data_IF_089915211118
#
_entry.id   IF_089915211118
#
_cell.length_a   1.000
_cell.length_b   1.000
_cell.length_c   1.000
_cell.angle_alpha   90.00
_cell.angle_beta   90.00
_cell.angle_gamma   90.00
#
_symmetry.space_group_name_H-M   'P 1'
#
loop_
_entity.id
_entity.type
_entity.pdbx_description
1 polymer ?
#
# COMPACT_ATOMS: atom_id res chain seq x y z
N UNK A 1 25.88 25.33 -14.85
CA UNK A 1 26.12 23.59 -15.86
C UNK A 1 26.09 22.95 -14.80
N UNK A 2 25.05 22.13 -15.19
CA UNK A 2 24.27 21.47 -13.43
C UNK A 2 24.84 19.76 -14.26
N UNK A 3 26.31 19.34 -13.06
CA UNK A 3 26.01 17.73 -13.53
C UNK A 3 25.31 17.42 -12.92
N UNK A 4 24.60 17.17 -13.48
CA UNK A 4 23.41 15.64 -13.13
C UNK A 4 24.36 14.57 -13.23
N UNK A 5 24.92 13.96 -12.21
CA UNK A 5 25.87 12.89 -11.93
C UNK A 5 24.88 11.89 -11.38
N UNK A 6 24.02 11.49 -11.91
CA UNK A 6 23.17 10.23 -11.02
C UNK A 6 23.86 8.96 -11.24
N UNK A 7 24.77 9.02 -10.61
CA UNK A 7 25.86 7.90 -10.41
C UNK A 7 24.67 6.81 -9.22
N UNK A 8 24.36 5.13 -9.56
CA UNK A 8 23.84 5.04 -8.71
C UNK A 8 25.09 4.06 -7.60
N UNK A 9 24.44 4.17 -6.15
CA UNK A 9 25.10 3.95 -5.25
C UNK A 9 25.19 2.14 -5.65
N UNK A 10 26.30 1.46 -5.58
CA UNK A 10 26.63 0.28 -5.11
C UNK A 10 25.49 -0.49 -4.40
N UNK A 11 25.13 0.18 -3.19
CA UNK A 11 24.58 -0.01 -1.96
C UNK A 11 22.79 -0.06 -3.26
N UNK A 12 22.57 0.15 -4.26
CA UNK A 12 20.64 0.58 -4.25
C UNK A 12 20.82 0.41 -5.83
N UNK A 13 19.70 0.21 -6.35
CA UNK A 13 19.43 0.31 -7.86
C UNK A 13 18.59 1.64 -8.33
N UNK A 14 18.02 2.32 -6.98
CA UNK A 14 17.53 3.61 -6.78
C UNK A 14 18.70 4.88 -6.98
N UNK A 15 18.79 5.60 -8.11
CA UNK A 15 19.49 6.48 -8.58
C UNK A 15 18.90 8.05 -7.54
N UNK A 16 19.62 8.39 -6.84
CA UNK A 16 19.84 9.34 -5.45
C UNK A 16 19.92 10.84 -6.46
N UNK A 17 19.16 11.46 -7.52
CA UNK A 17 19.66 12.76 -7.69
C UNK A 17 19.87 13.88 -6.28
N UNK A 18 21.21 14.26 -6.85
CA UNK A 18 21.60 15.57 -5.92
C UNK A 18 20.35 16.71 -5.90
N UNK A 19 19.75 17.00 -5.00
CA UNK A 19 18.79 17.83 -4.90
C UNK A 19 19.59 19.14 -4.21
N UNK A 20 20.54 19.11 -3.24
CA UNK A 20 21.21 19.67 -2.24
C UNK A 20 22.46 19.34 -2.18
N UNK A 21 23.10 20.40 -2.17
CA UNK A 21 25.13 20.10 -1.72
C UNK A 21 25.13 20.74 -0.43
N UNK A 22 25.80 19.52 0.17
CA UNK A 22 26.60 19.81 1.02
C UNK A 22 27.75 20.99 1.37
N UNK A 23 27.41 21.48 2.04
CA UNK A 23 28.29 22.92 2.16
C UNK A 23 29.53 22.91 3.53
N UNK A 24 29.07 22.64 4.78
CA UNK A 24 29.60 22.59 5.89
C UNK A 24 29.25 21.02 6.62
N UNK A 25 30.53 20.63 7.11
CA UNK A 25 30.52 19.43 7.88
C UNK A 25 31.07 19.93 9.33
N UNK A 26 30.47 19.42 10.58
CA UNK A 26 30.67 19.65 11.80
C UNK A 26 30.71 18.13 12.34
N UNK A 27 32.08 17.81 13.05
CA UNK A 27 32.03 16.27 14.49
C UNK A 27 31.47 16.72 15.28
N UNK A 28 31.04 15.94 15.37
CA UNK A 28 30.31 15.49 16.89
C UNK A 28 30.98 14.90 17.93
N UNK A 29 30.57 14.24 19.05
CA UNK A 29 31.01 13.34 19.65
C UNK A 29 30.81 11.64 19.50
N UNK A 30 29.45 11.40 19.08
CA UNK A 30 28.95 10.34 18.60
C UNK A 30 28.09 10.64 16.88
N UNK A 31 28.01 11.78 16.73
CA UNK A 31 27.60 11.92 15.15
C UNK A 31 27.94 12.83 14.49
N UNK A 32 27.82 13.33 13.25
CA UNK A 32 28.19 14.78 12.17
C UNK A 32 27.32 15.14 11.74
N UNK A 33 27.47 16.28 11.30
CA UNK A 33 26.25 17.21 11.15
C UNK A 33 26.65 17.72 9.79
N UNK A 34 25.86 18.06 8.94
CA UNK A 34 25.85 18.65 7.08
C UNK A 34 25.18 19.43 6.97
N UNK A 35 25.80 20.59 6.81
CA UNK A 35 24.69 21.82 6.66
C UNK A 35 24.42 21.98 5.18
N UNK A 36 23.18 21.64 4.80
CA UNK A 36 23.18 22.00 3.08
C UNK A 36 22.74 23.19 2.45
N UNK A 37 23.20 23.45 0.91
CA UNK A 37 22.56 24.66 0.60
C UNK A 37 21.53 25.15 1.29
N UNK A 38 20.13 24.87 1.40
CA UNK A 38 19.35 25.11 1.53
C UNK A 38 18.74 25.58 2.75
N UNK A 39 20.03 25.11 3.81
CA UNK A 39 20.43 25.92 5.33
C UNK A 39 19.43 24.62 6.17
N UNK A 40 19.19 23.52 5.79
CA UNK A 40 18.77 22.16 6.24
C UNK A 40 19.85 21.74 7.33
N UNK A 41 20.10 21.01 8.45
CA UNK A 41 21.19 20.26 8.71
C UNK A 41 20.99 19.22 9.23
N UNK A 42 21.72 18.28 8.36
CA UNK A 42 21.19 16.75 9.12
C UNK A 42 22.62 15.97 9.98
N UNK A 43 21.92 15.16 11.12
CA UNK A 43 22.54 14.78 11.81
C UNK A 43 22.85 13.07 11.46
N UNK A 44 23.88 12.22 11.04
CA UNK A 44 24.14 10.76 11.23
C UNK A 44 25.45 11.02 12.36
N UNK A 45 25.08 9.37 13.09
CA UNK A 45 25.58 8.64 14.02
C UNK A 45 26.25 8.15 13.28
N UNK A 46 27.38 7.43 14.05
CA UNK A 46 28.90 7.08 13.22
C UNK A 46 28.81 5.04 13.21
N UNK A 47 27.69 4.62 14.10
CA UNK A 47 27.01 3.10 14.25
C UNK A 47 26.67 3.53 12.75
N UNK A 48 25.58 4.38 12.77
CA UNK A 48 24.51 4.27 11.71
C UNK A 48 25.67 4.36 10.27
N UNK A 49 26.29 5.32 9.95
CA UNK A 49 26.95 5.56 8.74
C UNK A 49 27.36 4.38 8.50
N UNK A 50 28.85 3.89 9.43
CA UNK A 50 29.54 2.65 9.16
C UNK A 50 28.74 1.43 9.18
N UNK A 51 27.35 1.29 9.97
CA UNK A 51 26.66 -0.09 9.09
C UNK A 51 25.77 -0.02 7.80
N UNK A 52 25.76 1.55 7.46
CA UNK A 52 25.50 1.84 6.05
C UNK A 52 26.36 2.35 4.96
N UNK A 53 27.89 1.21 5.01
CA UNK A 53 28.92 1.62 4.20
C UNK A 53 28.61 1.04 2.54
N UNK A 54 28.92 1.67 1.95
CA UNK A 54 28.62 1.24 0.33
C UNK A 54 29.64 0.55 -0.20
N UNK A 55 30.43 0.36 0.54
CA UNK A 55 31.83 -0.37 -0.43
C UNK A 55 31.91 -1.54 -0.51
N UNK A 56 32.11 -2.29 -1.36
CA UNK A 56 32.27 -4.05 -1.96
C UNK A 56 32.53 -4.50 -0.99
N UNK A 57 33.35 -4.46 0.03
CA UNK A 57 33.82 -5.22 1.60
C UNK A 57 32.58 -5.00 2.28
N UNK A 58 31.58 -4.22 2.21
CA UNK A 58 30.56 -4.27 3.31
C UNK A 58 29.17 -4.89 2.57
N UNK A 59 29.02 -4.68 0.86
CA UNK A 59 27.70 -4.55 0.36
C UNK A 59 28.34 -5.72 -0.72
N UNK A 60 27.74 -6.65 -1.07
CA UNK A 60 28.26 -7.40 -1.94
C UNK A 60 27.40 -7.10 -4.01
N UNK A 61 28.65 -6.93 -4.30
CA UNK A 61 28.34 -6.12 -5.76
C UNK A 61 27.27 -6.66 -6.58
N UNK A 62 27.11 -7.84 -6.80
CA UNK A 62 26.10 -8.87 -7.07
C UNK A 62 24.64 -8.44 -6.40
N UNK A 63 24.30 -8.22 -5.50
CA UNK A 63 23.25 -8.71 -4.94
C UNK A 63 22.55 -7.41 -4.49
N UNK A 64 23.68 -6.32 -4.09
CA UNK A 64 23.50 -5.32 -3.39
C UNK A 64 23.15 -5.64 -1.80
N UNK A 65 23.41 -6.65 -1.57
CA UNK A 65 23.12 -7.10 0.10
C UNK A 65 23.83 -6.79 0.93
N UNK A 66 23.99 -6.29 2.36
CA UNK A 66 24.97 -6.34 2.95
C UNK A 66 25.31 -7.43 3.75
N UNK A 67 26.46 -7.30 3.77
CA UNK A 67 27.42 -8.47 3.92
C UNK A 67 28.36 -8.02 5.72
N UNK A 68 28.51 -6.96 5.95
CA UNK A 68 29.10 -6.34 7.15
C UNK A 68 27.77 -6.31 8.35
N UNK A 69 28.28 -6.89 9.25
CA UNK A 69 27.49 -7.15 10.51
C UNK A 69 28.19 -5.62 11.53
N UNK A 70 26.90 -5.35 12.32
CA UNK A 70 27.20 -3.84 12.58
C UNK A 70 27.93 -4.81 13.98
N UNK A 71 28.32 -5.68 14.96
CA UNK A 71 28.81 -6.17 15.89
C UNK A 71 30.08 -6.21 15.67
N UNK A 72 30.41 -6.11 14.34
CA UNK A 72 32.13 -6.27 13.74
C UNK A 72 32.81 -4.91 14.49
N UNK A 73 32.60 -4.26 14.70
CA UNK A 73 32.79 -2.76 15.21
C UNK A 73 32.50 -2.46 16.59
N UNK A 74 33.57 -1.60 16.85
CA UNK A 74 33.10 -1.08 18.64
C UNK A 74 31.85 0.00 18.32
N UNK A 75 31.13 -0.22 19.39
CA UNK A 75 30.61 1.11 19.85
C UNK A 75 30.48 2.19 19.66
N UNK A 76 32.31 2.44 20.45
CA UNK A 76 32.75 3.58 20.21
C UNK A 76 33.40 4.11 18.71
N UNK A 77 33.34 3.26 17.65
CA UNK A 77 33.57 3.81 16.43
C UNK A 77 33.29 5.23 16.34
N UNK A 78 34.43 6.18 16.04
CA UNK A 78 34.54 7.25 15.16
C UNK A 78 35.32 7.75 14.15
N UNK A 79 35.24 8.52 13.89
CA UNK A 79 36.11 9.35 12.08
C UNK A 79 37.30 9.68 13.16
N UNK A 80 38.27 9.28 11.98
CA UNK A 80 39.70 9.80 12.65
C UNK A 80 39.95 11.11 11.57
N UNK A 81 39.05 10.98 10.90
CA UNK A 81 38.73 12.29 9.48
C UNK A 81 37.49 11.87 8.94
N UNK A 82 36.62 13.19 8.57
CA UNK A 82 35.48 13.15 7.58
C UNK A 82 36.06 14.67 6.93
N UNK A 83 35.23 14.33 5.57
CA UNK A 83 35.82 15.80 4.81
C UNK A 83 34.69 15.54 3.73
N UNK A 84 34.67 16.68 2.45
CA UNK A 84 33.60 16.16 1.28
C UNK A 84 34.83 16.05 0.33
N UNK A 85 34.78 14.72 -0.56
CA UNK A 85 35.86 14.94 -1.77
C UNK A 85 35.07 15.64 -2.90
N UNK A 86 35.68 15.99 -3.81
CA UNK A 86 35.81 17.17 -5.16
C UNK A 86 34.14 17.23 -5.92
N UNK A 87 33.80 15.71 -5.73
CA UNK A 87 32.45 15.04 -6.09
C UNK A 87 31.29 15.36 -4.86
N UNK A 88 31.67 15.91 -4.20
CA UNK A 88 30.57 16.24 -2.56
C UNK A 88 30.23 14.99 -1.92
N UNK A 89 30.69 13.81 -2.25
CA UNK A 89 30.77 12.96 -1.15
C UNK A 89 31.14 13.29 0.05
N UNK A 90 30.10 12.38 1.00
CA UNK A 90 31.23 12.36 2.28
C UNK A 90 32.52 11.25 2.31
N UNK A 91 33.32 11.53 2.64
CA UNK A 91 34.43 10.54 3.06
C UNK A 91 34.62 10.36 4.24
N UNK A 92 34.86 9.45 5.08
CA UNK A 92 34.74 9.18 6.50
C UNK A 92 36.35 8.06 6.61
N UNK A 93 37.19 8.09 7.54
CA UNK A 93 38.53 7.59 7.50
C UNK A 93 38.42 6.94 8.98
N UNK A 94 38.11 5.83 9.66
CA UNK A 94 37.31 5.16 10.60
C UNK A 94 38.67 4.72 11.48
N UNK A 95 38.62 4.88 13.05
CA UNK A 95 39.58 4.91 13.98
C UNK A 95 39.83 3.28 13.92
N UNK A 96 38.95 2.58 13.10
CA UNK A 96 39.13 0.93 13.58
C UNK A 96 38.83 0.51 12.05
N UNK A 97 40.15 0.00 11.99
CA UNK A 97 40.26 -1.75 10.68
C UNK A 97 40.99 -0.94 9.46
N UNK A 98 41.75 0.21 9.66
CA UNK A 98 41.81 1.12 8.71
C UNK A 98 40.96 1.45 7.65
N UNK A 99 39.62 1.51 7.43
CA UNK A 99 38.28 1.15 7.05
C UNK A 99 38.11 2.99 6.32
N UNK A 100 37.80 2.73 4.90
CA UNK A 100 37.02 4.64 4.15
C UNK A 100 35.73 4.11 3.66
N UNK A 101 34.96 4.89 4.22
CA UNK A 101 33.83 4.84 3.94
C UNK A 101 33.52 6.16 3.25
N UNK A 102 32.46 6.15 2.05
CA UNK A 102 32.19 6.73 0.94
C UNK A 102 30.36 7.24 0.73
N UNK A 103 29.80 8.60 0.74
CA UNK A 103 28.73 8.15 0.75
C UNK A 103 27.77 9.29 -0.24
N UNK A 104 27.11 8.99 -0.82
CA UNK A 104 26.82 10.65 -2.11
C UNK A 104 25.93 11.14 -1.62
N UNK A 105 26.06 12.34 -1.55
CA UNK A 105 25.19 13.19 -1.02
C UNK A 105 23.47 13.23 -1.36
N UNK A 106 23.30 12.93 -2.83
CA UNK A 106 22.00 12.40 -2.85
C UNK A 106 21.08 11.40 -2.07
N UNK A 107 21.89 10.59 -1.59
CA UNK A 107 21.44 9.21 -0.50
C UNK A 107 21.66 9.95 0.64
N UNK A 108 22.52 10.42 1.44
CA UNK A 108 22.81 10.73 2.34
C UNK A 108 21.52 11.97 2.53
N UNK A 109 21.27 12.98 2.21
CA UNK A 109 19.68 13.63 1.66
C UNK A 109 18.47 13.14 1.96
N UNK A 110 18.69 11.93 1.18
CA UNK A 110 17.57 11.39 1.08
C UNK A 110 16.90 10.03 2.17
N UNK A 111 18.20 9.90 2.89
CA UNK A 111 18.38 9.23 4.48
C UNK A 111 18.14 10.17 5.42
N UNK A 112 18.37 11.59 5.70
CA UNK A 112 18.44 12.04 6.87
C UNK A 112 16.76 11.36 7.23
N UNK A 113 16.99 11.68 8.97
CA UNK A 113 16.17 10.70 9.82
C UNK A 113 16.00 11.94 11.18
N UNK A 114 16.06 13.11 10.77
CA UNK A 114 15.42 14.31 11.52
C UNK A 114 13.76 13.94 11.39
N UNK A 115 13.35 14.50 12.50
CA UNK A 115 12.17 14.47 12.69
C UNK A 115 10.97 15.36 11.09
N UNK A 116 11.25 15.97 10.51
CA UNK A 116 10.78 16.88 9.30
C UNK A 116 11.51 16.10 8.40
N UNK A 117 12.13 15.33 8.26
CA UNK A 117 12.81 14.67 7.05
C UNK A 117 11.58 13.40 7.17
N UNK A 118 11.24 12.54 8.10
CA UNK A 118 10.62 11.61 8.23
C UNK A 118 9.51 11.89 8.11
N UNK A 119 8.76 12.73 8.81
CA UNK A 119 7.40 13.28 8.42
C UNK A 119 7.19 13.98 6.88
N UNK A 120 8.02 14.18 5.84
CA UNK A 120 8.24 14.76 4.60
C UNK A 120 8.03 13.55 4.02
N UNK A 121 8.48 12.17 4.27
CA UNK A 121 8.37 10.96 3.64
C UNK A 121 7.59 10.07 4.35
N UNK A 122 6.20 10.49 5.08
CA UNK A 122 5.18 10.15 5.07
C UNK A 122 4.42 9.89 4.11
N UNK A 123 4.07 8.88 3.32
CA UNK A 123 2.99 8.59 2.44
C UNK A 123 1.95 9.03 3.32
N UNK A 124 0.69 9.58 2.55
CA UNK A 124 -0.90 9.92 3.16
C UNK A 124 -1.56 9.41 2.26
N UNK A 125 -2.69 8.34 2.68
CA UNK A 125 -3.81 8.27 1.65
C UNK A 125 -4.79 9.42 1.05
N UNK A 126 -4.93 9.88 -0.13
CA UNK A 126 -6.33 10.38 -0.42
C UNK A 126 -7.54 10.09 -0.29
N UNK A 127 -7.97 10.16 1.10
CA UNK A 127 -8.87 9.72 1.43
C UNK A 127 -10.72 10.10 0.73
N UNK A 128 -11.25 9.51 0.53
CA UNK A 128 -12.60 10.28 -0.47
C UNK A 128 -13.70 9.89 0.73
N UNK A 129 -14.71 10.72 -0.31
CA UNK A 129 -15.94 10.39 -0.18
C UNK A 129 -17.11 10.18 -1.23
N UNK A 130 -18.30 10.35 -1.30
CA UNK A 130 -19.15 9.97 -2.69
C UNK A 130 -19.46 11.48 -3.53
N UNK A 131 -18.82 12.54 -2.76
CA UNK A 131 -18.60 14.05 -3.94
C UNK A 131 -17.44 13.91 -4.41
N UNK A 132 -16.43 13.55 -3.54
CA UNK A 132 -14.42 13.86 -4.20
C UNK A 132 -14.69 12.41 -5.28
N UNK A 133 -15.11 11.05 -5.07
CA UNK A 133 -14.76 10.21 -6.11
C UNK A 133 -15.13 10.77 -7.02
N UNK A 134 -16.46 11.08 -7.36
CA UNK A 134 -17.42 11.02 -8.75
C UNK A 134 -16.78 12.32 -9.30
N UNK A 135 -15.69 13.02 -9.21
CA UNK A 135 -15.21 13.84 -9.54
C UNK A 135 -13.51 13.68 -10.24
N UNK A 136 -13.24 12.49 -9.40
CA UNK A 136 -11.70 12.05 -9.16
C UNK A 136 -11.18 10.92 -9.75
N UNK A 137 -12.43 10.11 -9.99
CA UNK A 137 -12.26 8.73 -9.98
C UNK A 137 -10.94 8.52 -11.43
N UNK A 138 -9.78 7.68 -10.78
CA UNK A 138 -8.56 7.70 -11.49
C UNK A 138 -8.63 6.83 -12.56
N UNK A 139 -8.71 7.16 -13.55
CA UNK A 139 -9.11 6.26 -14.33
C UNK A 139 -8.24 6.05 -16.28
N UNK A 140 -7.89 5.07 -16.92
CA UNK A 140 -6.82 4.91 -17.54
C UNK A 140 -7.16 4.09 -18.56
N UNK A 141 -6.86 3.68 -19.57
CA UNK A 141 -7.22 3.05 -21.00
C UNK A 141 -6.51 1.66 -20.82
N UNK A 142 -6.85 0.45 -20.92
CA UNK A 142 -6.16 -0.72 -21.13
C UNK A 142 -5.22 -1.08 -22.13
N UNK A 143 -4.68 -0.03 -23.35
CA UNK A 143 -4.47 -0.27 -24.34
C UNK A 143 -3.20 0.80 -23.32
N UNK A 144 -3.12 1.99 -22.56
CA UNK A 144 -1.98 2.56 -21.90
C UNK A 144 -1.26 1.98 -21.05
N UNK A 145 -2.24 1.68 -20.27
CA UNK A 145 -1.71 0.11 -19.29
C UNK A 145 -0.89 -0.43 -19.96
N UNK A 146 -1.14 -0.79 -21.01
CA UNK A 146 -0.44 -2.29 -21.68
C UNK A 146 0.87 -2.03 -22.19
N UNK A 147 0.33 -0.66 -22.59
CA UNK A 147 2.20 -0.24 -23.59
C UNK A 147 2.71 1.08 -23.32
N UNK A 148 2.21 1.29 -22.25
CA UNK A 148 3.50 2.88 -21.55
C UNK A 148 3.31 2.63 -20.12
N UNK A 149 5.27 2.46 -19.70
CA UNK A 149 5.09 2.41 -17.90
C UNK A 149 5.13 3.55 -17.56
N UNK A 150 4.95 5.06 -18.19
CA UNK A 150 4.95 6.03 -17.86
C UNK A 150 3.18 6.08 -17.37
N UNK A 151 1.99 5.56 -18.54
CA UNK A 151 0.49 5.55 -17.96
C UNK A 151 0.39 4.45 -16.62
N UNK A 152 1.28 3.32 -16.80
CA UNK A 152 1.40 2.49 -15.87
C UNK A 152 1.73 2.70 -14.59
N UNK A 153 2.88 3.71 -14.63
CA UNK A 153 3.28 4.19 -13.09
C UNK A 153 2.26 5.36 -12.81
N UNK A 154 1.91 6.33 -12.87
CA UNK A 154 0.09 7.08 -12.96
C UNK A 154 -0.90 6.59 -12.50
N UNK A 155 -1.13 5.45 -13.46
CA UNK A 155 -2.32 4.82 -12.79
C UNK A 155 -2.29 3.54 -11.49
N UNK A 156 -0.67 2.90 -11.18
CA UNK A 156 -0.12 2.41 -9.81
C UNK A 156 0.06 3.40 -8.63
N UNK A 157 0.59 4.73 -8.95
CA UNK A 157 0.44 5.66 -8.24
C UNK A 157 -0.73 6.16 -7.74
N UNK A 158 -1.56 6.68 -8.69
CA UNK A 158 -3.70 6.76 -8.45
C UNK A 158 -4.06 5.61 -7.72
N UNK A 159 -3.79 4.54 -7.91
CA UNK A 159 -4.41 3.48 -7.22
C UNK A 159 -3.61 3.14 -5.69
N UNK A 160 -2.57 3.29 -5.75
CA UNK A 160 -2.22 3.31 -4.26
C UNK A 160 -2.66 4.35 -3.30
N UNK A 161 -2.53 5.82 -4.03
CA UNK A 161 -2.94 6.89 -3.33
C UNK A 161 -4.99 7.10 -3.29
N UNK A 162 -5.53 6.91 -3.77
CA UNK A 162 -7.08 6.94 -3.96
C UNK A 162 -7.74 5.27 -3.59
N UNK A 163 -6.99 4.44 -3.59
CA UNK A 163 -7.33 3.08 -3.01
C UNK A 163 -8.14 2.12 -4.10
N UNK A 164 -8.43 3.00 -5.02
CA UNK A 164 -9.64 2.78 -6.37
C UNK A 164 -8.63 3.43 -7.71
N UNK A 165 -9.21 2.49 -8.58
CA UNK A 165 -8.85 2.95 -9.90
C UNK A 165 -9.69 2.35 -11.20
N UNK A 166 -10.04 2.66 -12.25
CA UNK A 166 -10.72 2.19 -13.13
C UNK A 166 -9.54 1.73 -14.59
N UNK A 167 -10.16 1.05 -15.16
CA UNK A 167 -9.62 0.82 -16.30
C UNK A 167 -10.44 0.44 -17.61
N UNK A 168 -10.53 1.41 -18.64
CA UNK A 168 -11.42 1.44 -19.40
C UNK A 168 -11.52 0.53 -20.58
N UNK A 169 -11.89 0.32 -21.72
CA UNK A 169 -11.57 -0.70 -22.96
C UNK A 169 -10.69 -2.10 -23.40
N UNK A 170 -11.24 -2.85 -21.69
CA UNK A 170 -10.58 -3.92 -21.59
C UNK A 170 -11.31 -5.06 -22.50
N UNK A 171 -10.73 -6.14 -23.09
CA UNK A 171 -11.30 -7.45 -24.24
C UNK A 171 -12.31 -8.03 -22.83
N UNK A 172 -13.24 -8.37 -23.51
CA UNK A 172 -14.62 -8.85 -22.75
C UNK A 172 -13.85 -10.32 -22.63
N UNK A 173 -13.21 -10.81 -23.50
CA UNK A 173 -12.36 -12.05 -23.51
C UNK A 173 -12.15 -12.75 -22.19
N UNK A 174 -12.79 -13.70 -21.62
CA UNK A 174 -12.03 -14.51 -20.48
C UNK A 174 -10.93 -14.26 -20.29
N UNK A 175 -10.27 -13.92 -19.28
CA UNK A 175 -9.16 -14.33 -18.46
C UNK A 175 -8.03 -13.10 -18.97
N UNK A 176 -8.66 -11.63 -19.49
CA UNK A 176 -8.14 -10.85 -20.36
C UNK A 176 -7.58 -9.88 -18.92
N UNK A 177 -8.42 -9.94 -17.87
CA UNK A 177 -7.63 -9.10 -16.25
C UNK A 177 -6.55 -9.56 -16.09
N UNK A 178 -5.87 -11.36 -16.43
CA UNK A 178 -4.50 -11.65 -16.25
C UNK A 178 -3.56 -10.89 -16.68
N UNK A 179 -3.65 -9.69 -18.35
CA UNK A 179 -2.99 -9.14 -18.78
C UNK A 179 -2.74 -7.53 -17.91
N UNK A 180 -3.28 -7.58 -17.41
CA UNK A 180 -3.91 -6.10 -16.41
C UNK A 180 -2.55 -6.58 -15.14
N UNK A 181 -3.20 -7.51 -14.37
CA UNK A 181 -2.48 -8.23 -13.15
C UNK A 181 -0.59 -8.37 -13.25
N UNK A 182 -0.57 -8.62 -14.67
CA UNK A 182 0.60 -9.10 -14.92
C UNK A 182 1.75 -8.01 -15.19
N UNK A 183 0.98 -7.13 -15.49
CA UNK A 183 1.72 -5.53 -15.35
C UNK A 183 2.09 -5.15 -13.65
N UNK A 184 1.37 -5.52 -13.23
CA UNK A 184 1.96 -5.48 -11.40
C UNK A 184 2.72 -6.20 -11.23
N UNK A 185 2.47 -7.67 -11.54
CA UNK A 185 3.17 -8.54 -11.12
C UNK A 185 2.38 -9.92 -10.86
N UNK A 186 2.57 -11.08 -10.02
CA UNK A 186 2.10 -12.06 -9.89
C UNK A 186 0.36 -12.47 -9.08
N UNK A 187 -0.76 -13.28 -10.10
CA UNK A 187 -1.74 -13.46 -9.24
C UNK A 187 -1.64 -14.22 -7.76
N UNK A 188 -2.38 -13.72 -6.42
CA UNK A 188 -2.65 -14.32 -5.45
C UNK A 188 -3.42 -15.62 -5.94
N UNK A 189 -3.07 -16.87 -5.36
CA UNK A 189 -3.73 -18.49 -5.47
C UNK A 189 -4.37 -17.94 -4.20
N UNK A 190 -6.21 -18.47 -4.14
CA UNK A 190 -6.63 -18.78 -2.89
C UNK A 190 -7.66 -19.60 -3.21
N UNK A 191 -8.41 -20.36 -1.93
CA UNK A 191 -9.29 -21.61 -1.83
C UNK A 191 -10.17 -21.20 -3.21
N UNK A 192 -10.56 -20.07 -3.94
CA UNK A 192 -11.16 -19.76 -4.48
C UNK A 192 -10.06 -19.98 -6.03
N UNK A 193 -8.97 -20.06 -6.19
CA UNK A 193 -8.29 -20.31 -7.29
C UNK A 193 -7.45 -18.77 -7.26
N UNK A 194 -6.58 -18.62 -8.69
CA UNK A 194 -6.22 -17.31 -9.19
C UNK A 194 -7.42 -16.25 -9.91
N UNK A 195 -8.25 -17.08 -10.58
CA UNK A 195 -9.38 -16.45 -11.15
C UNK A 195 -10.24 -16.79 -10.56
N UNK A 196 -11.55 -16.29 -10.80
CA UNK A 196 -12.59 -16.44 -10.43
C UNK A 196 -13.95 -16.00 -11.06
N UNK A 197 -15.03 -16.23 -11.22
CA UNK A 197 -16.08 -15.71 -11.97
C UNK A 197 -17.18 -15.49 -11.07
N UNK A 198 -17.73 -14.12 -10.40
CA UNK A 198 -18.73 -13.62 -10.03
C UNK A 198 -19.93 -14.07 -10.99
N UNK A 199 -20.48 -14.89 -11.31
CA UNK A 199 -21.72 -15.33 -11.53
C UNK A 199 -22.61 -16.24 -10.91
N UNK A 200 -24.33 -15.68 -11.05
CA UNK A 200 -24.93 -16.59 -10.13
C UNK A 200 -25.35 -17.77 -10.81
N UNK A 201 -24.91 -18.56 -9.27
CA UNK A 201 -24.77 -20.35 -9.48
C UNK A 201 -25.92 -20.76 -8.52
N UNK A 202 -26.42 -21.95 -9.37
CA UNK A 202 -27.87 -22.71 -8.66
C UNK A 202 -27.13 -23.23 -7.04
N UNK A 203 -26.20 -23.68 -7.20
CA UNK A 203 -25.59 -24.32 -5.78
C UNK A 203 -24.06 -23.50 -5.23
N UNK A 204 -24.93 -22.48 -5.08
CA UNK A 204 -24.10 -21.40 -4.36
C UNK A 204 -22.74 -21.37 -3.11
N UNK A 205 -21.95 -21.78 -2.89
CA UNK A 205 -21.19 -22.22 -1.46
C UNK A 205 -20.41 -20.66 -0.84
N UNK A 206 -20.42 -19.58 -1.51
CA UNK A 206 -20.60 -18.08 -1.34
C UNK A 206 -21.48 -17.08 -1.44
N UNK A 207 -22.16 -16.33 -0.63
CA UNK A 207 -22.87 -14.80 -0.70
C UNK A 207 -22.43 -14.28 -2.12
N UNK A 208 -21.40 -14.50 -2.41
CA UNK A 208 -20.70 -13.66 -4.00
C UNK A 208 -21.23 -13.98 -4.85
N UNK A 209 -22.08 -15.50 -4.83
CA UNK A 209 -22.49 -16.60 -6.18
C UNK A 209 -24.60 -16.51 -5.85
N UNK A 210 -24.54 -15.39 -5.50
CA UNK A 210 -26.09 -15.94 -4.86
C UNK A 210 -26.64 -14.29 -5.98
N UNK A 211 -28.01 -14.18 -5.61
CA UNK A 211 -28.42 -12.74 -6.58
C UNK A 211 -28.77 -11.99 -5.65
N UNK A 212 -28.74 -12.37 -3.89
CA UNK A 212 -28.98 -11.32 -2.71
C UNK A 212 -27.89 -10.23 -2.80
N UNK A 213 -28.19 -8.97 -2.42
CA UNK A 213 -27.60 -8.18 -2.11
C UNK A 213 -26.38 -7.95 -0.89
N UNK A 214 -25.01 -7.87 -1.49
CA UNK A 214 -23.86 -8.45 -0.76
C UNK A 214 -23.72 -7.18 0.06
N UNK A 215 -23.66 -6.79 1.48
CA UNK A 215 -23.41 -6.18 2.33
C UNK A 215 -21.88 -5.48 2.04
N UNK A 216 -21.43 -4.03 2.80
CA UNK A 216 -20.69 -3.46 2.48
C UNK A 216 -19.23 -4.18 3.18
N UNK A 217 -18.25 -4.87 2.61
CA UNK A 217 -16.95 -5.53 2.94
C UNK A 217 -15.55 -5.45 2.75
N UNK A 218 -15.07 -5.48 3.04
CA UNK A 218 -13.40 -6.39 2.39
C UNK A 218 -13.39 -7.58 2.62
N UNK A 219 -13.08 -8.31 1.42
CA UNK A 219 -12.72 -9.54 0.83
C UNK A 219 -11.79 -10.20 1.66
N UNK A 220 -11.93 -11.68 1.75
CA UNK A 220 -11.36 -12.84 3.12
C UNK A 220 -10.34 -12.08 3.96
N UNK A 221 -11.49 -11.54 4.91
CA UNK A 221 -10.54 -10.97 6.39
C UNK A 221 -10.61 -11.64 7.18
N UNK A 222 -10.90 -13.15 6.96
CA UNK A 222 -9.93 -14.55 7.52
C UNK A 222 -9.04 -15.05 7.28
N UNK A 223 -8.25 -13.99 6.59
CA UNK A 223 -6.73 -14.61 6.25
C UNK A 223 -5.93 -13.81 6.97
N UNK A 224 -4.67 -14.29 7.44
CA UNK A 224 -3.78 -13.68 7.88
C UNK A 224 -3.27 -12.39 7.41
N UNK A 225 -2.86 -12.73 5.79
CA UNK A 225 -2.72 -11.47 5.06
C UNK A 225 -3.74 -11.19 4.16
N UNK A 226 -4.49 -10.50 4.83
CA UNK A 226 -5.73 -10.79 3.72
C UNK A 226 -5.24 -9.48 2.12
N UNK A 227 -5.77 -10.47 1.59
CA UNK A 227 -5.78 -9.81 -0.02
C UNK A 227 -5.47 -8.29 -0.43
N UNK A 228 -4.28 -7.81 -1.08
CA UNK A 228 -4.12 -6.13 -1.26
C UNK A 228 -5.15 -5.43 -2.24
N UNK A 229 -5.17 -5.93 -3.05
CA UNK A 229 -5.82 -5.41 -4.75
C UNK A 229 -6.52 -6.71 -4.69
N UNK A 230 -7.87 -6.22 -5.44
CA UNK A 230 -8.68 -7.13 -5.88
C UNK A 230 -9.37 -6.23 -7.03
N UNK A 231 -9.11 -6.89 -8.43
CA UNK A 231 -9.85 -6.94 -9.35
C UNK A 231 -11.17 -6.91 -9.82
N UNK A 232 -12.15 -6.59 -10.64
CA UNK A 232 -13.32 -6.80 -11.12
C UNK A 232 -13.44 -6.51 -12.42
N UNK A 233 -13.53 -7.57 -13.38
CA UNK A 233 -13.21 -7.26 -14.72
C UNK A 233 -14.69 -7.35 -14.88
N UNK A 234 -15.40 -6.61 -15.72
CA UNK A 234 -16.79 -6.96 -16.43
C UNK A 234 -16.82 -7.79 -18.17
N UNK A 235 -17.45 -8.79 -18.02
CA UNK A 235 -17.25 -9.19 -19.19
C UNK A 235 -18.79 -9.32 -19.72
N UNK A 236 -19.72 -9.30 -19.06
CA UNK A 236 -20.94 -8.96 -19.53
C UNK A 236 -22.00 -8.76 -18.51
N UNK A 237 -22.44 -7.08 -18.42
CA UNK A 237 -23.74 -6.85 -17.96
C UNK A 237 -24.69 -6.23 -18.29
N UNK A 238 -25.77 -7.26 -18.60
CA UNK A 238 -27.36 -6.71 -19.31
C UNK A 238 -28.47 -7.05 -18.82
N UNK A 239 -28.04 -7.56 -17.11
CA UNK A 239 -29.15 -7.12 -16.50
C UNK A 239 -29.49 -6.11 -15.31
N UNK A 240 -30.69 -5.39 -15.11
CA UNK A 240 -30.91 -4.58 -14.61
C UNK A 240 -30.54 -4.32 -13.34
N UNK A 241 -30.00 -3.60 -12.61
CA UNK A 241 -29.64 -3.65 -11.18
C UNK A 241 -28.04 -4.09 -11.09
N UNK A 242 -27.45 -4.35 -10.08
CA UNK A 242 -26.41 -5.15 -9.75
C UNK A 242 -25.12 -3.91 -9.85
N UNK A 243 -25.42 -2.80 -9.50
CA UNK A 243 -24.51 -1.69 -9.24
C UNK A 243 -23.78 -1.89 -8.25
N UNK A 244 -22.36 -1.59 -8.73
CA UNK A 244 -21.32 -1.87 -6.93
C UNK A 244 -21.30 -0.47 -6.65
N UNK A 245 -21.29 -0.67 -5.38
CA UNK A 245 -21.55 0.35 -3.96
C UNK A 245 -20.01 0.22 -3.62
N UNK A 246 -18.85 1.32 -3.22
CA UNK A 246 -18.11 1.20 -3.05
C UNK A 246 -17.80 2.42 -1.82
N UNK A 247 -17.25 2.46 -0.48
CA UNK A 247 -17.15 3.02 0.26
C UNK A 247 -15.69 3.21 0.76
N UNK A 248 -14.34 4.48 0.62
CA UNK A 248 -13.21 4.23 1.55
C UNK A 248 -13.02 4.18 3.25
N UNK A 249 -13.22 2.80 3.38
CA UNK A 249 -13.36 2.83 4.67
C UNK A 249 -11.72 3.71 5.76
N UNK A 250 -11.13 4.22 5.12
CA UNK A 250 -9.94 4.89 5.61
C UNK A 250 -11.05 6.47 5.80
N UNK A 251 -11.75 6.84 5.10
CA UNK A 251 -12.62 8.20 5.36
C UNK A 251 -13.72 8.05 6.42
N UNK A 252 -14.42 6.92 6.32
CA UNK A 252 -14.65 6.13 7.76
C UNK A 252 -14.21 6.20 8.68
N UNK A 253 -13.56 5.56 8.80
CA UNK A 253 -12.51 5.62 10.22
C UNK A 253 -11.72 7.29 10.55
N UNK A 254 -11.52 8.15 9.78
CA UNK A 254 -11.16 8.98 9.91
C UNK A 254 -11.81 9.92 10.32
N UNK A 255 -13.37 9.56 9.57
CA UNK A 255 -14.75 10.61 10.26
C UNK A 255 -14.94 10.14 11.79
N UNK A 256 -14.79 8.54 12.18
CA UNK A 256 -15.00 8.18 13.46
C UNK A 256 -14.13 8.77 14.33
N UNK A 257 -12.74 8.83 14.15
CA UNK A 257 -11.66 9.01 14.94
C UNK A 257 -12.06 10.83 15.18
N UNK A 258 -12.39 11.68 14.56
CA UNK A 258 -12.83 13.36 14.70
C UNK A 258 -13.87 13.22 15.46
N UNK A 259 -15.38 12.44 14.60
CA UNK A 259 -16.34 12.50 15.17
C UNK A 259 -17.26 11.92 16.60
N UNK A 260 -16.26 10.46 16.33
CA UNK A 260 -16.61 9.11 17.74
C UNK A 260 -15.57 8.55 17.68
N UNK A 261 -15.23 9.51 18.33
CA UNK A 261 -13.53 8.84 18.88
C UNK A 261 -13.44 8.13 19.84
N UNK A 262 -14.39 7.53 20.75
CA UNK A 262 -14.72 6.33 21.81
C UNK A 262 -14.99 4.57 20.90
N UNK A 263 -15.83 5.16 19.95
CA UNK A 263 -15.82 4.46 18.49
C UNK A 263 -14.94 3.92 17.64
N UNK A 264 -13.96 5.04 17.38
CA UNK A 264 -12.67 4.41 16.85
C UNK A 264 -11.66 4.14 17.58
N UNK A 265 -11.36 4.27 18.37
CA UNK A 265 -10.57 3.49 19.75
C UNK A 265 -11.05 2.07 20.01
N UNK A 266 -12.39 2.15 20.26
CA UNK A 266 -12.69 0.72 20.31
C UNK A 266 -12.51 -0.18 19.19
N UNK A 267 -12.59 0.28 17.92
CA UNK A 267 -12.53 -0.34 16.68
C UNK A 267 -10.75 -1.12 16.14
N UNK A 268 -9.86 -0.12 16.84
CA UNK A 268 -8.65 0.08 16.43
C UNK A 268 -7.95 -0.41 17.64
N UNK A 269 -8.54 -1.09 18.75
CA UNK A 269 -7.66 -1.30 20.38
C UNK A 269 -8.28 -2.98 20.12
N UNK A 270 -9.52 -3.06 20.07
CA UNK A 270 -10.31 -4.28 20.31
C UNK A 270 -10.44 -5.40 19.15
N UNK A 271 -10.03 -6.11 19.63
CA UNK A 271 -9.83 -6.87 18.55
C UNK A 271 -11.65 -7.76 17.81
N UNK A 272 -11.79 -8.26 16.85
CA UNK A 272 -12.79 -9.41 15.47
C UNK A 272 -12.26 -10.58 15.40
N UNK A 273 -12.85 -11.28 15.98
CA UNK A 273 -13.05 -12.88 14.91
C UNK A 273 -13.78 -12.70 13.79
N UNK A 274 -12.90 -13.28 12.44
CA UNK A 274 -13.31 -13.43 11.42
C UNK A 274 -13.05 -15.22 10.96
N UNK A 275 -13.96 -15.99 10.05
CA UNK A 275 -14.29 -17.30 9.92
C UNK A 275 -14.66 -17.11 9.34
N UNK A 276 -13.92 -18.27 8.04
CA UNK A 276 -14.69 -18.73 6.48
C UNK A 276 -14.64 -20.34 6.70
N UNK A 277 -15.96 -20.83 6.99
CA UNK A 277 -15.83 -22.09 7.08
C UNK A 277 -16.52 -22.99 5.56
N UNK A 278 -15.47 -23.85 5.23
CA UNK A 278 -16.01 -25.13 4.19
C UNK A 278 -15.93 -26.50 4.82
N UNK A 279 -16.60 -27.60 4.25
CA UNK A 279 -16.22 -28.58 3.91
C UNK A 279 -14.91 -29.07 4.27
N UNK A 280 -14.33 -28.09 2.97
CA UNK A 280 -12.84 -28.32 3.29
C UNK A 280 -11.54 -27.96 3.55
N UNK A 281 -12.21 -26.22 4.22
CA UNK A 281 -11.43 -25.52 4.97
C UNK A 281 -11.88 -24.56 5.79
N UNK A 282 -10.91 -24.23 7.21
CA UNK A 282 -11.21 -23.40 7.93
C UNK A 282 -10.27 -22.44 8.04
N UNK A 283 -10.83 -21.11 7.20
CA UNK A 283 -9.93 -20.11 7.95
C UNK A 283 -9.92 -18.84 8.77
N UNK A 284 -9.29 -18.54 10.00
CA UNK A 284 -9.89 -17.74 10.67
C UNK A 284 -8.67 -17.13 11.38
N UNK A 285 -8.83 -15.43 11.26
CA UNK A 285 -8.26 -14.57 11.90
C UNK A 285 -9.18 -13.86 12.99
N UNK A 286 -7.91 -13.35 14.13
CA UNK A 286 -8.32 -12.38 14.68
C UNK A 286 -7.79 -10.99 15.09
N UNK A 287 -7.91 -9.70 15.06
CA UNK A 287 -7.52 -8.70 14.59
C UNK A 287 -8.35 -7.23 14.87
N UNK A 288 -8.09 -6.08 14.80
CA UNK A 288 -9.00 -5.08 14.68
C UNK A 288 -9.30 -4.51 13.39
N UNK A 289 -10.41 -4.36 13.29
CA UNK A 289 -11.44 -3.83 12.81
C UNK A 289 -10.60 -2.46 11.57
N UNK A 290 -10.22 -1.59 12.49
CA UNK A 290 -9.44 -0.60 11.99
C UNK A 290 -7.61 -0.69 12.28
N UNK A 291 -6.41 -0.83 11.97
CA UNK A 291 -5.29 -0.92 11.82
C UNK A 291 -4.68 0.47 11.99
N UNK A 292 -3.86 0.77 12.53
CA UNK A 292 -2.95 1.74 13.03
C UNK A 292 -1.81 1.57 12.72
N UNK A 293 -0.69 2.48 12.18
CA UNK A 293 1.10 2.21 12.06
C UNK A 293 1.35 3.14 13.72
N UNK A 294 2.48 3.25 13.77
CA UNK A 294 3.21 3.48 15.06
C UNK A 294 3.07 5.70 14.83
N UNK A 295 2.37 6.04 13.87
CA UNK A 295 2.22 7.23 13.78
C UNK A 295 0.96 7.53 13.57
N UNK A 296 0.17 6.65 14.29
CA UNK A 296 -1.43 6.47 14.07
C UNK A 296 -2.34 6.89 13.33
N UNK A 297 -1.49 6.58 12.00
CA UNK A 297 -2.23 6.34 10.70
C UNK A 297 -3.17 4.57 10.12
N UNK A 298 -3.82 5.13 9.72
CA UNK A 298 -5.02 3.71 9.59
C UNK A 298 -4.27 3.25 8.33
N UNK A 299 -3.96 2.14 8.25
CA UNK A 299 -3.37 1.14 7.26
C UNK A 299 -3.95 0.45 6.47
N UNK A 300 -5.15 -0.25 7.56
CA UNK A 300 -5.97 -1.32 6.82
C UNK A 300 -7.30 -1.34 7.51
N UNK A 301 -8.50 -1.41 6.86
CA UNK A 301 -10.12 -1.70 7.82
C UNK A 301 -10.09 -2.96 7.47
N UNK A 302 -10.59 -3.47 8.21
CA UNK A 302 -11.06 -5.03 7.92
C UNK A 302 -12.59 -5.31 8.28
N UNK A 303 -13.32 -5.78 7.65
CA UNK A 303 -15.13 -5.66 7.91
C UNK A 303 -15.73 -6.18 6.69
N UNK A 304 -16.35 -7.68 6.95
CA UNK A 304 -17.08 -8.31 6.26
C UNK A 304 -18.55 -9.51 7.68
N UNK A 305 -19.59 -8.64 7.86
CA UNK A 305 -20.28 -9.26 8.67
C UNK A 305 -20.87 -10.20 8.70
N UNK A 306 -20.86 -11.09 7.12
CA UNK A 306 -20.95 -12.74 6.90
C UNK A 306 -20.01 -13.50 7.39
N UNK A 307 -18.51 -12.87 7.48
CA UNK A 307 -17.67 -13.61 8.06
C UNK A 307 -17.10 -13.67 9.15
N UNK A 308 -17.91 -12.76 9.80
CA UNK A 308 -17.49 -12.14 11.86
C UNK A 308 -17.66 -13.58 12.47
N UNK A 309 -16.74 -13.95 12.86
CA UNK A 309 -16.83 -14.42 14.25
C UNK A 309 -17.70 -13.99 15.30
N UNK A 310 -17.91 -15.10 16.63
CA UNK A 310 -18.58 -14.72 17.72
C UNK A 310 -17.67 -13.56 18.52
N UNK A 311 -18.02 -12.38 18.96
CA UNK A 311 -17.30 -11.56 19.54
C UNK A 311 -16.96 -12.57 20.83
N UNK A 312 -15.75 -12.29 21.04
CA UNK A 312 -14.78 -13.01 22.30
C UNK A 312 -13.91 -12.31 22.81
N UNK A 313 -14.63 -11.06 23.15
CA UNK A 313 -13.82 -10.20 24.18
C UNK A 313 -14.19 -10.14 25.78
N UNK A 314 -14.11 -9.69 26.80
CA UNK A 314 -14.16 -9.25 28.03
C UNK A 314 -15.52 -8.86 28.40
N UNK A 315 -16.56 -8.84 29.67
CA UNK A 315 -17.55 -8.29 29.04
C UNK A 315 -17.40 -6.74 29.29
N UNK A 316 -16.70 -6.10 29.82
CA UNK A 316 -16.19 -4.59 30.15
C UNK A 316 -16.41 -3.98 29.09
N UNK A 317 -15.79 -4.64 27.74
CA UNK A 317 -15.37 -4.08 26.33
C UNK A 317 -16.91 -4.55 25.47
N UNK A 318 -17.21 -6.04 25.22
CA UNK A 318 -18.43 -6.52 24.82
C UNK A 318 -19.33 -5.33 24.13
N UNK A 319 -19.60 -4.00 25.14
CA UNK A 319 -21.19 -3.25 24.42
C UNK A 319 -20.12 -2.43 23.84
N UNK A 320 -19.40 -1.47 24.31
CA UNK A 320 -18.06 -0.42 23.56
C UNK A 320 -17.96 -1.17 22.35
N UNK A 321 -17.67 -2.56 21.97
CA UNK A 321 -17.31 -2.89 20.69
C UNK A 321 -18.39 -3.43 19.79
N UNK A 322 -19.53 -3.68 20.11
CA UNK A 322 -20.99 -3.31 19.57
C UNK A 322 -21.44 -2.13 18.93
N UNK A 323 -21.17 -1.08 19.86
CA UNK A 323 -21.53 0.30 20.33
C UNK A 323 -20.56 0.63 18.63
N UNK A 324 -19.91 0.53 18.47
CA UNK A 324 -18.35 0.72 17.66
C UNK A 324 -18.48 0.06 16.18
N UNK A 325 -18.77 -0.87 16.04
CA UNK A 325 -18.91 -2.15 15.37
C UNK A 325 -20.64 -1.59 14.59
N UNK A 326 -21.49 -0.88 15.32
CA UNK A 326 -22.24 -0.74 14.97
C UNK A 326 -22.04 1.07 14.41
N UNK A 327 -21.71 1.88 14.44
CA UNK A 327 -21.54 3.19 14.15
C UNK A 327 -20.96 2.99 12.88
N UNK A 328 -19.53 1.78 12.67
CA UNK A 328 -19.02 1.90 11.67
C UNK A 328 -19.97 1.75 10.18
N UNK A 329 -20.89 0.57 10.13
CA UNK A 329 -21.95 -0.16 9.44
C UNK A 329 -22.78 1.17 9.37
N UNK A 330 -23.43 2.04 10.05
CA UNK A 330 -24.07 3.13 9.77
C UNK A 330 -23.51 3.77 9.36
N UNK A 331 -22.45 4.28 8.95
CA UNK A 331 -21.46 5.07 8.11
C UNK A 331 -21.31 5.14 6.76
N UNK A 332 -21.12 3.42 6.81
CA UNK A 332 -20.57 2.78 5.83
C UNK A 332 -21.99 3.27 4.27
N UNK A 333 -23.34 2.95 5.38
CA UNK A 333 -24.71 3.05 4.89
C UNK A 333 -25.08 4.71 4.15
N UNK A 334 -24.48 5.51 5.01
CA UNK A 334 -24.72 7.09 4.62
C UNK A 334 -24.60 7.29 3.07
N UNK A 335 -25.22 7.68 1.94
CA UNK A 335 -25.26 8.34 1.17
C UNK A 335 -24.07 8.93 0.53
N UNK A 336 -23.50 9.61 1.59
CA UNK A 336 -22.66 10.82 1.24
C UNK A 336 -21.47 10.00 1.54
N UNK A 337 -21.26 8.87 1.60
CA UNK A 337 -19.83 8.11 1.56
C UNK A 337 -19.68 6.98 0.62
N UNK A 338 -20.90 6.56 0.13
CA UNK A 338 -21.31 5.48 -0.92
C UNK A 338 -20.89 6.55 -2.42
N UNK A 339 -19.99 5.53 -3.21
CA UNK A 339 -19.87 5.67 -4.89
C UNK A 339 -21.03 4.68 -5.73
N UNK A 340 -21.62 4.75 -6.17
CA UNK A 340 -22.32 3.82 -7.32
C UNK A 340 -21.97 4.15 -8.41
N UNK A 341 -21.92 2.85 -8.58
CA UNK A 341 -21.02 2.83 -10.39
C UNK A 341 -20.95 1.28 -10.67
N UNK A 342 -22.20 1.50 -11.92
CA UNK A 342 -22.29 0.28 -12.45
C UNK A 342 -21.13 0.06 -13.88
N UNK A 343 -20.44 -1.20 -13.39
CA UNK A 343 -19.03 -1.58 -14.33
C UNK A 343 -20.11 -2.19 -15.55
N UNK A 344 -19.92 -1.67 -16.63
CA UNK A 344 -19.93 -1.36 -17.98
C UNK A 344 -19.25 -2.78 -18.15
N UNK A 345 -19.71 -3.51 -19.50
CA UNK A 345 -19.00 -4.47 -20.45
C UNK A 345 -17.43 -3.92 -20.90
N UNK A 346 -16.20 -4.57 -20.49
CA UNK A 346 -15.07 -3.96 -20.59
C UNK A 346 -14.63 -2.85 -19.78
N UNK A 347 -15.03 -2.49 -18.35
CA UNK A 347 -14.44 -2.18 -17.36
C UNK A 347 -14.25 -2.60 -16.87
N UNK A 348 -13.02 -2.83 -16.07
CA UNK A 348 -12.37 -3.11 -14.80
C UNK A 348 -11.73 -2.00 -13.85
N UNK A 349 -12.56 -2.58 -12.72
CA UNK A 349 -12.16 -1.50 -11.60
C UNK A 349 -10.94 -2.18 -10.75
N UNK A 350 -10.34 -1.60 -9.89
CA UNK A 350 -9.26 -2.49 -9.11
C UNK A 350 -9.40 -1.13 -7.90
N UNK A 351 -9.16 -1.96 -6.28
CA UNK A 351 -9.36 -1.36 -5.34
C UNK A 351 -8.29 -1.91 -4.46
N UNK A 352 -8.05 -1.29 -3.27
CA UNK A 352 -7.18 -1.68 -2.42
C UNK A 352 -8.21 -2.20 -1.04
N UNK A 353 -8.09 -3.56 -1.10
CA UNK A 353 -9.39 -4.52 -0.61
C UNK A 353 -8.81 -4.70 1.15
N UNK A 354 -7.81 -4.22 1.49
CA UNK A 354 -7.25 -3.61 2.62
C UNK A 354 -8.07 -1.68 3.15
N UNK A 355 -8.96 -1.37 2.43
CA UNK A 355 -8.92 0.06 2.58
C UNK A 355 -10.68 0.31 2.04
N UNK A 356 -10.57 -0.48 0.71
CA UNK A 356 -11.60 0.01 0.19
C UNK A 356 -13.12 -0.88 0.16
N UNK A 357 -14.48 -0.62 1.37
CA UNK A 357 -15.55 -1.43 1.14
C UNK A 357 -16.18 -1.95 -0.26
N UNK A 358 -16.64 -2.75 -0.36
CA UNK A 358 -17.71 -3.32 -1.56
C UNK A 358 -18.42 -3.71 -1.54
N UNK A 359 -19.40 -3.50 -2.56
CA UNK A 359 -21.02 -4.23 -1.98
C UNK A 359 -21.42 -4.28 -3.59
N UNK A 360 -22.62 -5.32 -3.63
CA UNK A 360 -23.52 -4.84 -4.60
C UNK A 360 -24.97 -4.56 -4.49
N UNK A 361 -25.54 -3.80 -4.76
CA UNK A 361 -27.18 -4.33 -5.30
C UNK A 361 -27.62 -5.66 -5.82
N UNK A 362 -28.97 -6.16 -5.36
CA UNK A 362 -29.79 -7.27 -6.04
C UNK A 362 -29.93 -7.11 -7.21
N UNK A 363 -29.95 -8.00 -7.54
CA UNK A 363 -30.37 -7.61 -8.97
C UNK A 363 -31.11 -8.87 -9.95
N UNK A 364 -31.77 -8.59 -11.21
CA UNK A 364 -32.64 -9.95 -11.61
C UNK A 364 -32.10 -10.69 -12.92
N UNK A 365 -31.96 -11.26 -13.15
CA UNK A 365 -31.18 -12.98 -13.54
C UNK A 365 -31.96 -12.68 -14.94
N UNK A 366 -33.44 -12.73 -14.46
CA UNK A 366 -34.10 -13.07 -15.77
C UNK A 366 -34.47 -11.86 -16.56
N UNK A 367 -33.78 -10.68 -16.49
CA UNK A 367 -33.66 -9.33 -17.33
C UNK A 367 -32.42 -9.35 -18.47
N UNK A 368 -31.13 -10.24 -17.85
CA UNK A 368 -29.81 -10.48 -18.50
C UNK A 368 -29.00 -10.66 -17.97
N UNK A 369 -27.57 -11.37 -18.56
CA UNK A 369 -26.91 -11.73 -17.99
C UNK A 369 -25.56 -10.87 -17.61
N UNK A 370 -25.10 -11.25 -16.19
CA UNK A 370 -24.35 -10.72 -15.39
C UNK A 370 -23.01 -11.53 -15.16
N UNK A 371 -21.59 -11.14 -15.75
CA UNK A 371 -20.45 -12.05 -15.45
C UNK A 371 -19.34 -11.33 -15.43
N UNK A 372 -18.74 -10.95 -14.19
CA UNK A 372 -17.47 -10.40 -13.44
C UNK A 372 -16.29 -11.52 -13.52
N UNK A 373 -15.01 -11.40 -13.91
CA UNK A 373 -14.48 -12.18 -13.59
C UNK A 373 -13.28 -11.02 -12.33
N UNK A 374 -12.39 -12.01 -11.34
CA UNK A 374 -12.14 -11.15 -10.07
C UNK A 374 -10.61 -11.93 -10.23
N UNK A 375 -9.67 -11.21 -9.44
CA UNK A 375 -8.37 -11.89 -8.75
C UNK A 375 -7.74 -10.75 -7.65
N UNK A 376 -6.64 -11.13 -7.05
CA UNK A 376 -6.44 -10.46 -6.00
C UNK A 376 -4.67 -10.53 -6.72
N UNK A 377 -3.98 -9.25 -6.01
CA UNK A 377 -2.62 -9.21 -6.14
C UNK A 377 -2.14 -8.52 -4.89
N UNK A 378 -0.85 -8.86 -4.22
CA UNK A 378 -0.80 -8.14 -2.59
C UNK A 378 -0.20 -6.75 -3.07
N UNK A 379 -0.15 -6.16 -2.08
CA UNK A 379 0.08 -4.29 -1.79
C UNK A 379 1.64 -3.70 -1.47
N UNK A 380 2.66 -4.95 -1.58
CA UNK A 380 3.71 -5.21 -1.98
C UNK A 380 4.29 -5.26 -3.25
N UNK A 381 3.30 -5.89 -4.16
CA UNK A 381 3.87 -5.96 -5.68
C UNK A 381 3.60 -4.58 -6.18
N UNK A 382 2.50 -4.41 -6.19
CA UNK A 382 2.13 -2.30 -5.90
C UNK A 382 3.11 -1.78 -5.58
N UNK A 383 3.65 -1.94 -4.51
CA UNK A 383 4.69 -0.86 -4.46
C UNK A 383 5.82 -0.89 -4.79
N UNK A 384 6.29 -2.32 -5.02
CA UNK A 384 7.45 -3.08 -5.70
C UNK A 384 7.40 -2.49 -6.88
N UNK A 385 6.80 -2.40 -7.94
CA UNK A 385 6.36 -2.24 -9.43
C UNK A 385 6.75 -0.86 -9.46
N UNK A 386 5.38 0.14 -8.67
CA UNK A 386 5.49 1.63 -8.54
C UNK A 386 7.53 1.67 -8.29
N UNK A 387 8.23 1.77 -7.36
CA UNK A 387 9.73 1.88 -7.46
C UNK A 387 10.53 1.96 -8.42
N UNK A 388 9.81 0.97 -8.99
CA UNK A 388 11.32 -0.21 -10.22
C UNK A 388 10.91 0.89 -11.54
N UNK A 389 9.06 1.40 -11.68
CA UNK A 389 8.81 2.24 -12.58
C UNK A 389 9.53 3.48 -12.31
N UNK A 390 9.73 4.04 -11.21
CA UNK A 390 10.55 5.85 -10.80
C UNK A 390 11.45 5.22 -11.10
N UNK A 391 12.32 4.65 -10.69
CA UNK A 391 13.60 4.11 -11.46
C UNK A 391 13.88 4.37 -12.31
N UNK A 392 13.51 4.03 -13.38
CA UNK A 392 13.42 3.87 -14.73
C UNK A 392 13.35 5.02 -15.23
N UNK A 393 12.56 5.90 -14.68
CA UNK A 393 12.14 7.21 -15.24
C UNK A 393 13.21 8.44 -14.30
N UNK A 394 13.85 8.14 -13.52
CA UNK A 394 15.35 8.68 -13.06
C UNK A 394 16.47 8.16 -13.71
N UNK A 395 17.15 7.50 -14.11
CA UNK A 395 17.38 7.19 -15.09
C UNK A 395 17.83 7.37 -16.54
#
# INVERSE_FOLDING_TARGET
MTVTSTHSEIASFTPYPIKHLPLNLRVGSESLFIVWDNGHESEYHYLWLRDNCHCSECIATLTREQVFEICDVPETIRPLEAYFSEDNRLVIKWDYADHISQYHPGWLYSHCYSESAREAKQWRAKVWDKEAINQTLPTNTYLNILQSDQHLLTWLRDLRDYGIALVTDVDCAPNTLIKVAHRISFIRETNFGTIFNVQAKADANSAAYTDLRLPLHTDLPTRELQPGLQFLHCLINDAEGGESILVDGFKIAEHMREYYPDEFASLSSIPMSFYNKDQHSDYRFRGTAIVVDENHQIVEVRLANFLRGPIDVPAHQTLALYKAYRRFIQLTREERFQFFHRLNSGELIVFDNRRVLHARNAFDLKTGSRHLQGCYIDRDELLSRIRVLERDTLG
#
